data_IF_002193899330
#
_entry.id   IF_002193899330
#
_cell.length_a   1.000
_cell.length_b   1.000
_cell.length_c   1.000
_cell.angle_alpha   90.00
_cell.angle_beta   90.00
_cell.angle_gamma   90.00
#
_symmetry.space_group_name_H-M   'P 1'
#
loop_
_entity.id
_entity.type
_entity.pdbx_description
1 polymer ?
#
# COMPACT_ATOMS: atom_id res chain seq x y z
N UNK A 1 31.26 -35.91 8.58
CA UNK A 1 29.71 -35.59 8.75
C UNK A 1 29.28 -35.59 7.23
N UNK A 2 28.48 -36.62 6.55
CA UNK A 2 27.88 -36.18 5.49
C UNK A 2 27.38 -35.07 5.25
N UNK A 3 27.73 -33.98 4.58
CA UNK A 3 26.85 -33.19 3.29
C UNK A 3 25.35 -33.46 3.23
N UNK A 4 24.32 -33.03 4.29
CA UNK A 4 22.91 -33.03 3.82
C UNK A 4 22.98 -32.98 2.53
N UNK A 5 22.86 -33.47 1.27
CA UNK A 5 22.28 -33.05 0.13
C UNK A 5 20.88 -32.07 0.17
N UNK A 6 21.07 -31.08 -0.65
CA UNK A 6 20.21 -30.44 -0.89
C UNK A 6 18.75 -31.03 -1.61
N UNK A 7 17.72 -30.68 -0.51
CA UNK A 7 16.39 -30.93 -1.25
C UNK A 7 16.41 -30.36 -2.11
N UNK A 8 16.04 -31.33 -3.08
CA UNK A 8 15.58 -30.81 -4.87
C UNK A 8 13.86 -31.07 -5.05
N UNK A 9 13.51 -30.17 -5.48
CA UNK A 9 12.13 -29.76 -5.56
C UNK A 9 11.47 -29.14 -6.63
N UNK A 10 10.55 -30.00 -7.89
CA UNK A 10 9.61 -29.59 -8.62
C UNK A 10 9.00 -28.43 -8.21
N UNK A 11 9.06 -27.37 -9.19
CA UNK A 11 8.16 -26.26 -8.90
C UNK A 11 6.84 -25.94 -10.56
N UNK A 12 6.17 -25.49 -10.93
CA UNK A 12 5.34 -25.24 -11.94
C UNK A 12 5.17 -24.08 -11.51
N UNK A 13 5.20 -23.57 -12.76
CA UNK A 13 5.28 -21.80 -12.72
C UNK A 13 3.84 -21.38 -13.47
N UNK A 14 3.56 -19.88 -13.19
CA UNK A 14 1.91 -19.68 -13.14
C UNK A 14 1.77 -19.77 -14.78
N UNK A 15 2.67 -20.06 -15.67
CA UNK A 15 2.34 -20.94 -17.11
C UNK A 15 2.21 -21.89 -17.31
N UNK A 16 2.29 -22.45 -16.17
CA UNK A 16 1.96 -24.74 -16.02
C UNK A 16 3.27 -25.26 -16.49
N UNK A 17 4.68 -24.30 -16.81
CA UNK A 17 5.82 -25.15 -17.26
C UNK A 17 6.66 -25.26 -16.02
N UNK A 18 6.98 -26.53 -16.34
CA UNK A 18 8.20 -27.28 -15.10
C UNK A 18 9.73 -26.84 -15.01
N UNK A 19 9.68 -25.97 -14.31
CA UNK A 19 11.00 -25.22 -13.65
C UNK A 19 12.44 -25.95 -13.65
N UNK A 20 11.85 -27.33 -13.50
CA UNK A 20 12.65 -28.05 -13.41
C UNK A 20 13.24 -28.46 -11.92
N UNK A 21 14.51 -29.45 -11.43
CA UNK A 21 15.04 -29.34 -9.78
C UNK A 21 15.45 -28.22 -9.37
N UNK A 22 14.52 -27.35 -8.90
CA UNK A 22 14.96 -26.46 -8.03
C UNK A 22 15.73 -26.51 -6.19
N UNK A 23 17.06 -26.06 -6.59
CA UNK A 23 17.68 -25.79 -4.74
C UNK A 23 17.16 -24.62 -4.14
N UNK A 24 17.81 -25.21 -2.33
CA UNK A 24 17.60 -24.06 -1.88
C UNK A 24 19.03 -22.65 -2.42
N UNK A 25 19.38 -23.07 -2.94
CA UNK A 25 20.68 -22.18 -3.71
C UNK A 25 20.55 -21.95 -4.82
N UNK A 26 18.85 -21.83 -5.85
CA UNK A 26 19.11 -21.31 -6.99
C UNK A 26 18.76 -19.86 -6.61
N UNK A 27 19.23 -19.03 -7.37
CA UNK A 27 19.41 -17.53 -7.25
C UNK A 27 17.80 -17.34 -7.79
N UNK A 28 16.97 -16.80 -6.98
CA UNK A 28 15.95 -16.18 -6.87
C UNK A 28 15.54 -15.32 -8.87
N UNK A 29 17.04 -14.84 -8.97
CA UNK A 29 17.13 -13.81 -10.32
C UNK A 29 17.21 -14.77 -11.23
N UNK A 30 17.67 -16.08 -11.09
CA UNK A 30 17.77 -17.16 -12.68
C UNK A 30 16.23 -17.62 -13.14
N UNK A 31 15.48 -17.82 -12.34
CA UNK A 31 14.40 -18.24 -12.57
C UNK A 31 13.04 -17.45 -12.56
N UNK A 32 12.66 -18.05 -14.20
CA UNK A 32 11.41 -17.08 -14.93
C UNK A 32 10.57 -16.92 -14.10
N UNK A 33 10.05 -15.40 -13.53
CA UNK A 33 8.84 -14.83 -12.47
C UNK A 33 7.84 -16.69 -12.33
N UNK A 34 8.28 -17.01 -10.97
CA UNK A 34 6.89 -18.49 -10.94
C UNK A 34 5.90 -18.19 -10.38
N UNK A 35 5.28 -16.83 -10.11
CA UNK A 35 4.25 -16.45 -9.93
C UNK A 35 4.08 -15.07 -10.87
N UNK A 36 2.82 -15.05 -11.22
CA UNK A 36 2.23 -13.90 -12.07
C UNK A 36 2.79 -12.43 -11.13
N UNK A 37 3.01 -11.43 -11.54
CA UNK A 37 3.31 -10.02 -10.80
C UNK A 37 2.20 -9.62 -10.13
N UNK A 38 0.53 -9.69 -11.15
CA UNK A 38 -0.20 -9.74 -10.59
C UNK A 38 -1.33 -10.43 -9.53
N UNK A 39 -0.25 -11.86 -9.27
CA UNK A 39 -0.89 -13.05 -8.61
C UNK A 39 -1.42 -12.52 -6.97
N UNK A 40 -2.93 -12.95 -6.67
CA UNK A 40 -3.45 -12.43 -5.26
C UNK A 40 -3.64 -14.01 -4.56
N UNK A 41 -3.99 -13.49 -3.63
CA UNK A 41 -4.26 -14.69 -2.24
C UNK A 41 -5.39 -13.54 -1.81
N UNK A 42 -6.28 -14.79 -1.58
CA UNK A 42 -7.58 -14.56 -1.26
C UNK A 42 -7.40 -15.82 0.28
N UNK A 43 -7.98 -15.10 1.08
CA UNK A 43 -8.25 -15.67 2.71
C UNK A 43 -9.23 -15.15 3.33
N UNK A 44 -10.09 -15.93 4.43
CA UNK A 44 -10.91 -15.08 4.71
C UNK A 44 -10.38 -14.44 6.08
N UNK A 45 -10.78 -13.38 6.24
CA UNK A 45 -10.58 -12.10 7.03
C UNK A 45 -10.79 -12.82 8.47
N UNK A 46 -11.72 -13.03 9.00
CA UNK A 46 -11.71 -13.65 10.27
C UNK A 46 -10.95 -14.82 10.89
N UNK A 47 -9.76 -15.74 10.18
CA UNK A 47 -9.09 -16.28 10.27
C UNK A 47 -7.82 -15.63 10.64
N UNK A 48 -7.75 -14.15 10.26
CA UNK A 48 -6.68 -13.43 10.72
C UNK A 48 -6.29 -13.03 12.21
N UNK A 49 -5.33 -14.05 12.78
CA UNK A 49 -4.75 -14.15 13.58
C UNK A 49 -4.88 -12.52 15.19
N UNK A 50 -4.59 -11.59 13.93
CA UNK A 50 -4.66 -9.99 14.34
C UNK A 50 -5.72 -9.31 14.57
N UNK A 51 -6.69 -9.89 14.12
CA UNK A 51 -7.62 -9.82 13.78
C UNK A 51 -8.57 -9.05 15.21
N UNK A 52 -8.51 -7.32 15.20
CA UNK A 52 -8.89 -6.64 16.17
C UNK A 52 -10.74 -6.98 16.29
N UNK A 53 -10.97 -7.07 17.65
CA UNK A 53 -12.38 -7.26 17.83
C UNK A 53 -13.22 -5.31 17.43
N UNK A 54 -12.59 -4.56 17.36
CA UNK A 54 -13.03 -3.21 16.98
C UNK A 54 -14.06 -3.17 15.95
N UNK A 55 -13.78 -4.04 14.81
CA UNK A 55 -14.88 -4.23 13.60
C UNK A 55 -16.28 -4.24 13.55
N UNK A 56 -16.58 -4.57 15.02
CA UNK A 56 -17.68 -4.89 15.89
C UNK A 56 -18.40 -3.93 15.86
N UNK A 57 -17.70 -2.44 16.13
CA UNK A 57 -18.28 -1.47 16.85
C UNK A 57 -19.64 -0.34 15.76
N UNK A 58 -20.61 -0.23 16.03
CA UNK A 58 -21.43 0.49 14.67
C UNK A 58 -20.88 2.13 14.63
N UNK A 59 -19.89 2.29 15.67
CA UNK A 59 -19.39 3.86 15.19
C UNK A 59 -17.80 4.43 15.07
N UNK A 60 -17.05 3.13 14.67
CA UNK A 60 -16.04 3.18 14.10
C UNK A 60 -15.05 4.15 14.83
N UNK A 61 -13.82 3.56 15.68
CA UNK A 61 -13.20 4.45 16.16
C UNK A 61 -11.91 4.82 16.05
N UNK A 62 -12.35 6.48 14.86
CA UNK A 62 -11.25 7.04 14.58
C UNK A 62 -10.87 7.97 14.96
N UNK A 63 -9.38 7.81 15.31
CA UNK A 63 -8.47 9.09 15.83
C UNK A 63 -7.43 9.31 14.98
N UNK A 64 -6.91 8.93 13.88
CA UNK A 64 -6.10 9.33 13.20
C UNK A 64 -6.51 9.18 11.53
N UNK A 65 -6.06 9.96 10.67
CA UNK A 65 -6.23 9.68 8.81
C UNK A 65 -4.75 9.75 8.55
N UNK A 66 -4.23 8.98 8.03
CA UNK A 66 -3.08 8.23 7.86
C UNK A 66 -3.15 8.04 6.31
N UNK A 67 -2.13 9.68 5.80
CA UNK A 67 -1.81 9.47 4.08
C UNK A 67 -0.60 9.16 4.10
N UNK A 68 0.20 8.44 2.92
CA UNK A 68 1.17 7.78 2.35
C UNK A 68 1.43 7.64 0.82
N UNK A 69 2.55 7.93 0.77
CA UNK A 69 3.44 7.90 -0.60
C UNK A 69 4.62 7.07 -0.63
N UNK A 70 4.60 6.49 -1.87
CA UNK A 70 6.13 6.24 -2.47
C UNK A 70 6.63 7.46 -2.61
N UNK A 71 7.65 7.92 -1.99
CA UNK A 71 8.88 9.33 -2.22
C UNK A 71 10.17 8.65 -2.33
N UNK A 72 11.39 9.05 -2.73
CA UNK A 72 12.64 8.50 -2.77
C UNK A 72 13.42 9.75 -2.04
N UNK A 73 12.76 10.87 -1.99
CA UNK A 73 13.65 12.35 -1.02
C UNK A 73 12.26 13.23 -1.07
N UNK A 74 12.79 14.21 -0.65
CA UNK A 74 11.93 15.53 -0.69
C UNK A 74 10.87 16.14 0.73
N UNK A 75 10.43 14.77 1.65
CA UNK A 75 9.61 14.67 2.47
C UNK A 75 10.26 14.17 3.85
N UNK A 76 9.75 14.15 4.80
CA UNK A 76 10.11 13.67 6.46
C UNK A 76 9.63 12.83 6.18
N UNK A 77 9.81 12.13 7.65
CA UNK A 77 9.30 10.52 7.54
C UNK A 77 7.97 10.55 7.94
N UNK A 78 7.73 11.57 9.01
CA UNK A 78 6.12 11.50 9.55
C UNK A 78 5.92 13.45 9.60
N UNK A 79 4.73 13.95 9.01
CA UNK A 79 4.51 15.16 9.01
C UNK A 79 3.07 15.08 9.63
N UNK A 80 2.47 15.65 11.11
CA UNK A 80 1.16 15.85 11.25
C UNK A 80 0.97 16.98 11.01
N UNK A 81 -0.57 17.74 10.27
CA UNK A 81 -1.17 18.73 9.95
C UNK A 81 -1.57 19.51 11.12
N UNK A 82 -1.49 20.90 10.95
CA UNK A 82 -1.68 21.92 12.29
C UNK A 82 -3.06 22.44 12.20
N UNK A 83 -3.84 22.03 11.31
CA UNK A 83 -5.51 22.15 10.59
C UNK A 83 -6.25 21.06 10.27
N UNK A 84 -7.42 20.95 10.15
CA UNK A 84 -8.41 20.02 8.87
C UNK A 84 -8.33 21.09 7.71
N UNK A 85 -8.12 22.16 7.50
CA UNK A 85 -7.44 22.83 6.76
C UNK A 85 -6.61 22.29 5.77
N UNK A 86 -5.52 22.30 6.72
CA UNK A 86 -4.11 22.34 6.01
C UNK A 86 -3.51 20.31 5.90
N UNK A 87 -4.27 19.37 6.62
CA UNK A 87 -4.56 17.72 6.19
C UNK A 87 -5.32 17.93 5.00
N UNK A 88 -6.24 18.40 4.46
CA UNK A 88 -6.90 18.26 3.50
C UNK A 88 -6.01 18.71 2.35
N UNK A 89 -5.12 19.83 2.43
CA UNK A 89 -4.35 20.16 1.62
C UNK A 89 -3.38 19.15 1.09
N UNK A 90 -2.38 18.84 2.31
CA UNK A 90 -1.42 17.89 2.19
C UNK A 90 -2.19 16.72 1.37
N UNK A 91 -3.74 16.09 1.82
CA UNK A 91 -4.29 15.16 1.54
C UNK A 91 -4.34 15.35 -0.49
N UNK A 92 -4.40 16.27 -0.77
CA UNK A 92 -4.51 16.38 -2.03
C UNK A 92 -3.66 16.66 -2.75
N UNK A 93 -2.55 17.21 -2.47
CA UNK A 93 -1.43 17.78 -2.80
C UNK A 93 -0.69 16.38 -3.12
N UNK A 94 -0.57 15.16 -2.03
CA UNK A 94 0.26 13.89 -2.11
C UNK A 94 0.28 13.67 -3.69
N UNK A 95 1.79 12.99 -3.89
CA UNK A 95 2.10 12.63 -4.87
C UNK A 95 3.13 11.34 -4.98
N UNK A 96 2.86 10.30 -5.16
CA UNK A 96 3.76 9.11 -5.07
C UNK A 96 4.51 8.48 -6.50
N UNK A 97 5.62 8.09 -6.52
CA UNK A 97 6.70 7.74 -7.55
C UNK A 97 5.71 6.75 -8.21
N UNK A 98 5.88 6.99 -9.53
CA UNK A 98 5.63 5.14 -10.21
C UNK A 98 6.85 4.66 -10.68
N UNK A 99 6.55 3.50 -11.41
CA UNK A 99 7.99 2.47 -11.70
C UNK A 99 8.76 3.04 -12.33
N UNK A 100 8.43 4.12 -13.33
CA UNK A 100 9.16 4.63 -14.32
C UNK A 100 10.09 6.26 -12.98
N UNK A 101 9.77 6.48 -11.81
CA UNK A 101 9.87 7.13 -10.71
C UNK A 101 9.34 8.86 -11.47
N UNK A 102 8.59 8.89 -12.48
CA UNK A 102 7.43 9.85 -12.63
C UNK A 102 6.83 10.02 -11.38
N UNK A 103 6.48 11.39 -11.30
CA UNK A 103 5.66 12.36 -10.05
C UNK A 103 4.37 12.04 -10.34
N UNK A 104 3.06 11.07 -10.05
CA UNK A 104 1.91 10.89 -10.26
C UNK A 104 1.31 11.53 -8.89
N UNK A 105 0.23 12.37 -9.22
CA UNK A 105 -0.88 12.84 -8.01
C UNK A 105 -1.41 12.02 -8.16
N UNK A 106 -2.04 11.09 -7.13
CA UNK A 106 -3.23 10.30 -6.53
C UNK A 106 -4.55 11.43 -5.70
N UNK A 107 -5.11 11.15 -6.67
CA UNK A 107 -6.19 11.55 -5.50
C UNK A 107 -7.10 11.03 -4.63
N UNK A 108 -6.74 11.75 -3.60
CA UNK A 108 -7.20 10.52 -2.52
C UNK A 108 -8.63 9.79 -1.93
N UNK A 109 -9.46 10.18 -3.40
CA UNK A 109 -11.03 9.71 -2.47
C UNK A 109 -11.18 8.65 -3.85
N UNK A 110 -10.12 8.42 -5.09
CA UNK A 110 -10.89 8.07 -5.82
C UNK A 110 -9.98 6.95 -6.92
N UNK A 111 -10.12 5.73 -7.13
CA UNK A 111 -9.81 5.19 -8.32
C UNK A 111 -9.43 5.84 -9.51
N UNK A 112 -7.76 5.32 -10.42
CA UNK A 112 -7.35 6.04 -11.30
C UNK A 112 -8.23 6.62 -12.32
N UNK A 113 -9.48 6.63 -12.28
CA UNK A 113 -10.13 7.13 -13.33
C UNK A 113 -11.36 8.09 -13.79
N UNK A 114 -10.65 9.29 -13.05
CA UNK A 114 -11.16 10.54 -12.55
C UNK A 114 -10.73 11.37 -13.14
N UNK A 115 -10.29 12.16 -13.71
CA UNK A 115 -9.54 13.70 -14.01
C UNK A 115 -10.13 14.86 -13.09
N UNK A 116 -10.51 14.42 -11.74
CA UNK A 116 -10.89 15.13 -10.78
C UNK A 116 -9.48 16.71 -9.97
N UNK A 117 -10.62 17.80 -10.37
CA UNK A 117 -9.49 18.90 -10.63
C UNK A 117 -9.02 18.65 -9.01
N UNK A 118 -7.88 19.35 -9.06
CA UNK A 118 -7.52 19.52 -7.25
C UNK A 118 -8.52 20.28 -6.43
N UNK A 119 -9.32 21.40 -7.12
CA UNK A 119 -9.91 22.02 -6.36
C UNK A 119 -11.17 21.61 -5.93
N UNK A 120 -12.02 20.45 -6.92
CA UNK A 120 -12.87 19.79 -5.73
C UNK A 120 -12.98 19.08 -5.29
N UNK A 121 -11.92 18.34 -5.31
CA UNK A 121 -11.23 17.41 -4.53
C UNK A 121 -11.03 18.28 -2.91
N UNK A 122 -10.28 19.12 -2.80
CA UNK A 122 -10.54 19.89 -1.89
C UNK A 122 -11.59 20.80 -0.99
N UNK A 123 -12.54 21.29 -1.83
CA UNK A 123 -13.73 21.68 -1.43
C UNK A 123 -14.11 20.55 -0.89
N UNK A 124 -14.21 19.25 -1.43
CA UNK A 124 -15.16 18.05 -0.49
C UNK A 124 -14.62 17.79 0.73
N UNK A 125 -13.38 17.84 0.78
CA UNK A 125 -12.70 17.39 1.71
C UNK A 125 -13.06 18.70 2.73
N UNK A 126 -12.82 19.49 2.61
CA UNK A 126 -12.99 20.93 3.26
C UNK A 126 -14.44 20.85 3.95
N UNK A 127 -15.43 20.82 3.18
CA UNK A 127 -16.97 20.51 3.86
C UNK A 127 -17.59 19.37 4.37
N UNK A 128 -16.65 18.28 4.57
CA UNK A 128 -17.09 17.38 5.71
C UNK A 128 -16.99 17.88 7.11
N UNK A 129 -18.19 17.59 7.81
CA UNK A 129 -18.35 17.76 9.05
C UNK A 129 -17.36 17.43 9.79
N UNK A 130 -16.98 18.10 10.45
CA UNK A 130 -15.52 17.62 12.07
C UNK A 130 -16.01 17.20 12.90
N UNK A 131 -15.29 16.17 13.35
CA UNK A 131 -15.07 16.35 14.95
C UNK A 131 -14.33 17.12 15.38
N UNK A 132 -14.25 17.08 16.97
CA UNK A 132 -13.28 18.26 17.08
C UNK A 132 -11.85 17.81 17.68
N UNK A 133 -11.48 17.42 16.81
CA UNK A 133 -10.18 16.44 16.78
C UNK A 133 -9.09 16.75 15.68
N UNK A 134 -8.05 17.07 16.19
CA UNK A 134 -6.94 16.85 14.96
C UNK A 134 -6.71 15.60 14.08
N UNK A 135 -6.99 15.44 12.73
CA UNK A 135 -7.08 14.08 12.71
C UNK A 135 -6.58 13.86 11.43
N UNK A 136 -5.53 14.46 10.78
CA UNK A 136 -4.99 14.43 9.35
C UNK A 136 -3.46 14.27 10.18
N UNK A 137 -2.67 12.83 9.71
CA UNK A 137 -1.28 12.69 9.58
C UNK A 137 -0.70 12.26 8.25
N UNK A 138 0.34 12.68 7.86
CA UNK A 138 0.88 12.49 6.48
C UNK A 138 2.25 11.79 6.54
N UNK A 139 2.50 10.44 6.40
CA UNK A 139 3.68 9.92 6.31
C UNK A 139 4.48 9.11 4.49
N UNK A 140 5.19 9.13 5.01
CA UNK A 140 6.18 9.17 4.12
C UNK A 140 6.93 7.45 4.63
N UNK A 141 6.27 6.72 3.49
CA UNK A 141 6.70 5.08 3.57
C UNK A 141 8.07 5.36 2.57
N UNK A 142 9.51 4.58 3.08
CA UNK A 142 10.36 3.64 2.68
C UNK A 142 10.12 2.99 1.84
#
# INVERSE_FOLDING_TARGET
MPRKLAKQFSIINWLGRDLGPMTNKTPLRTITKIAHSGARLMFDASKCQYSSSMGKFERGALSAIVFGCRRSDGLPLVVESLSWKHGGFMAVSLRSESANKTLVQYPVTMPPKRNLLFKSEYENIKGIKKSKRNLFNCFRLK
#
